data_IF_960952516568
#
_entry.id   IF_960952516568
#
_cell.length_a   1.000
_cell.length_b   1.000
_cell.length_c   1.000
_cell.angle_alpha   90.00
_cell.angle_beta   90.00
_cell.angle_gamma   90.00
#
_symmetry.space_group_name_H-M   'P 1'
#
loop_
_entity.id
_entity.type
_entity.pdbx_description
1 polymer ?
#
# COMPACT_ATOMS: atom_id res chain seq x y z
N UNK A 1 -34.38 -13.55 10.84
CA UNK A 1 -33.71 -13.36 11.98
C UNK A 1 -33.01 -12.24 11.74
N UNK A 2 -33.91 -10.84 12.76
CA UNK A 2 -33.24 -9.85 12.24
C UNK A 2 -31.95 -9.71 12.56
N UNK A 3 -30.70 -9.23 11.92
CA UNK A 3 -29.34 -8.87 12.28
C UNK A 3 -29.62 -6.82 12.92
N UNK A 4 -30.26 -6.80 13.62
CA UNK A 4 -29.78 -5.31 13.88
C UNK A 4 -28.86 -5.28 13.99
N UNK A 5 -28.27 -4.56 12.45
CA UNK A 5 -26.51 -3.88 12.96
C UNK A 5 -27.14 -2.49 13.82
N UNK A 6 -25.86 -2.53 14.58
CA UNK A 6 -25.54 -1.03 15.44
C UNK A 6 -25.10 0.07 14.87
N UNK A 7 -25.87 0.96 14.67
CA UNK A 7 -25.43 2.27 13.90
C UNK A 7 -23.72 2.80 14.46
N UNK A 8 -23.08 2.71 13.58
CA UNK A 8 -21.68 3.16 14.28
C UNK A 8 -21.68 4.68 14.53
N UNK A 9 -21.45 5.27 15.46
CA UNK A 9 -21.88 6.65 16.08
C UNK A 9 -21.37 7.60 14.83
N UNK A 10 -22.87 8.11 14.43
CA UNK A 10 -22.20 9.71 13.63
C UNK A 10 -22.25 10.39 14.31
N UNK A 11 -21.14 11.26 13.38
CA UNK A 11 -20.45 12.14 13.86
C UNK A 11 -21.24 13.14 14.26
N UNK A 12 -21.42 14.15 15.33
CA UNK A 12 -22.31 15.22 16.13
C UNK A 12 -22.79 16.60 15.02
N UNK A 13 -21.47 16.53 14.29
CA UNK A 13 -21.80 17.48 13.26
C UNK A 13 -22.11 16.80 11.68
N UNK A 14 -23.56 17.28 11.43
CA UNK A 14 -23.58 16.58 10.30
C UNK A 14 -22.88 17.41 9.07
N UNK A 15 -22.12 16.62 8.25
CA UNK A 15 -21.48 17.52 7.04
C UNK A 15 -22.08 16.71 5.71
N UNK A 16 -22.70 17.66 4.81
CA UNK A 16 -22.98 17.21 3.28
C UNK A 16 -22.47 16.14 1.96
N UNK A 17 -21.24 15.90 2.51
CA UNK A 17 -20.15 15.77 1.84
C UNK A 17 -19.83 14.45 1.93
N UNK A 18 -19.86 13.52 0.40
CA UNK A 18 -19.39 11.90 0.45
C UNK A 18 -17.67 11.84 0.85
N UNK A 19 -17.85 11.39 2.34
CA UNK A 19 -16.18 11.45 2.59
C UNK A 19 -16.03 10.37 3.22
N UNK A 20 -16.98 9.13 3.03
CA UNK A 20 -16.67 7.42 3.10
C UNK A 20 -16.51 7.03 1.99
N UNK A 21 -16.34 5.94 1.86
CA UNK A 21 -15.90 4.87 0.72
C UNK A 21 -17.78 4.16 0.86
N UNK A 22 -18.40 4.20 1.86
CA UNK A 22 -19.95 3.74 1.89
C UNK A 22 -20.91 4.53 1.04
N UNK A 23 -20.48 5.23 1.08
CA UNK A 23 -21.49 6.35 0.63
C UNK A 23 -20.70 6.77 -1.09
N UNK A 24 -21.29 4.99 -1.88
CA UNK A 24 -20.96 5.22 -3.54
C UNK A 24 -22.25 4.38 -3.53
N UNK A 25 -22.64 4.98 -5.13
CA UNK A 25 -23.46 4.39 -5.86
C UNK A 25 -23.51 3.12 -6.03
N UNK A 26 -22.56 2.03 -6.04
CA UNK A 26 -22.35 0.66 -6.57
C UNK A 26 -23.12 -0.26 -5.03
N UNK A 27 -23.41 0.96 -4.12
CA UNK A 27 -24.18 -0.03 -3.06
C UNK A 27 -26.05 0.05 -3.84
N UNK A 28 -26.39 0.64 -4.67
CA UNK A 28 -27.64 1.05 -5.34
C UNK A 28 -27.52 -0.35 -6.69
N UNK A 29 -26.69 -0.13 -7.34
CA UNK A 29 -26.38 -0.69 -8.67
C UNK A 29 -24.58 -1.39 -8.90
N UNK A 30 -25.10 -2.59 -8.05
CA UNK A 30 -24.07 -3.51 -7.57
C UNK A 30 -23.21 -4.01 -9.31
N UNK A 31 -24.16 -3.90 -9.97
CA UNK A 31 -24.11 -5.33 -11.75
C UNK A 31 -23.66 -4.07 -12.74
N UNK A 32 -23.28 -2.48 -12.04
CA UNK A 32 -23.21 -1.65 -12.91
C UNK A 32 -21.31 -1.91 -13.73
N UNK A 33 -21.07 -1.73 -14.66
CA UNK A 33 -19.81 -1.57 -15.00
C UNK A 33 -18.99 -0.57 -14.43
N UNK A 34 -17.71 -1.63 -14.05
CA UNK A 34 -16.87 -0.59 -13.24
C UNK A 34 -16.00 0.08 -14.31
N UNK A 35 -15.71 1.70 -14.24
CA UNK A 35 -15.10 2.43 -15.40
C UNK A 35 -13.50 2.83 -14.09
N UNK A 36 -14.21 2.45 -12.93
CA UNK A 36 -12.76 3.32 -11.86
C UNK A 36 -11.90 2.19 -11.90
N UNK A 37 -11.05 1.38 -12.40
CA UNK A 37 -9.84 0.87 -12.85
C UNK A 37 -9.43 1.72 -14.52
N UNK A 38 -9.94 2.34 -14.79
CA UNK A 38 -9.62 2.73 -16.16
C UNK A 38 -9.03 4.51 -15.62
N UNK A 39 -9.29 5.03 -14.42
CA UNK A 39 -8.27 6.42 -14.17
C UNK A 39 -7.75 6.16 -12.60
N UNK A 40 -7.30 4.95 -12.34
CA UNK A 40 -6.48 4.65 -11.28
C UNK A 40 -4.75 5.42 -11.72
N UNK A 41 -4.50 6.01 -10.72
CA UNK A 41 -2.95 5.95 -10.98
C UNK A 41 -2.70 7.48 -11.73
N UNK A 42 -3.95 8.24 -11.61
CA UNK A 42 -3.40 9.70 -12.97
C UNK A 42 -2.74 10.51 -12.11
N UNK A 43 -2.23 11.59 -12.28
CA UNK A 43 -1.33 13.03 -11.77
C UNK A 43 -1.83 13.40 -10.71
N UNK A 44 -3.03 13.57 -10.77
CA UNK A 44 -3.71 14.16 -9.22
C UNK A 44 -3.35 13.23 -8.24
N UNK A 45 -3.16 12.59 -8.15
CA UNK A 45 -2.77 11.72 -6.93
C UNK A 45 -1.21 11.72 -6.49
N UNK A 46 -0.73 11.89 -7.89
CA UNK A 46 0.98 11.29 -7.37
C UNK A 46 1.70 13.19 -7.12
N UNK A 47 2.43 12.54 -6.01
CA UNK A 47 3.57 13.91 -4.93
C UNK A 47 4.28 14.38 -5.91
N UNK A 48 5.07 13.58 -7.01
CA UNK A 48 6.16 13.53 -7.66
C UNK A 48 6.05 15.01 -8.61
N UNK A 49 5.41 15.33 -8.89
CA UNK A 49 5.28 16.12 -9.70
C UNK A 49 5.53 15.34 -11.40
N UNK A 50 4.86 16.18 -12.05
CA UNK A 50 4.83 15.62 -13.75
C UNK A 50 6.03 15.83 -14.15
N UNK A 51 7.38 15.67 -13.96
CA UNK A 51 8.48 16.03 -14.34
C UNK A 51 9.58 15.37 -14.06
N UNK A 52 9.19 14.15 -12.72
CA UNK A 52 9.91 13.81 -12.06
C UNK A 52 10.04 11.94 -12.76
N UNK A 53 11.47 11.94 -12.97
CA UNK A 53 11.79 10.41 -13.58
C UNK A 53 12.13 9.49 -12.63
N UNK A 54 11.81 8.58 -12.21
CA UNK A 54 11.95 7.58 -11.13
C UNK A 54 13.36 6.65 -11.70
N UNK A 55 13.27 6.36 -13.08
CA UNK A 55 14.67 5.71 -13.49
C UNK A 55 15.62 6.21 -13.51
N UNK A 56 15.79 7.46 -14.34
CA UNK A 56 16.92 8.84 -13.90
C UNK A 56 17.57 8.93 -12.57
N UNK A 57 16.34 9.28 -11.57
CA UNK A 57 16.76 9.24 -10.00
C UNK A 57 17.66 8.10 -9.20
N UNK A 58 17.27 7.06 -9.98
CA UNK A 58 17.56 5.85 -9.23
C UNK A 58 18.93 5.54 -9.84
N UNK A 59 19.01 6.01 -11.40
CA UNK A 59 20.81 5.88 -11.50
C UNK A 59 21.68 6.52 -10.88
N UNK A 60 20.88 7.28 -9.91
CA UNK A 60 22.09 8.46 -9.30
C UNK A 60 22.31 8.39 -8.03
N UNK A 61 21.23 6.80 -7.29
CA UNK A 61 21.59 6.65 -6.13
C UNK A 61 23.03 5.52 -6.09
N UNK A 62 23.46 6.55 -4.58
CA UNK A 62 24.73 5.53 -4.30
C UNK A 62 24.17 3.93 -3.41
N UNK A 63 24.15 2.67 -4.41
CA UNK A 63 23.77 1.41 -4.10
C UNK A 63 24.50 0.75 -2.95
N UNK A 64 25.98 1.37 -2.93
CA UNK A 64 26.88 1.06 -2.18
C UNK A 64 26.62 1.44 -0.72
N UNK A 65 26.30 2.59 -0.82
CA UNK A 65 25.70 3.24 0.62
C UNK A 65 24.68 2.65 1.20
N UNK A 66 23.80 2.18 0.37
CA UNK A 66 22.08 1.89 0.45
C UNK A 66 22.72 0.35 1.08
N UNK A 67 23.27 0.20 0.29
CA UNK A 67 23.51 -1.56 0.69
C UNK A 67 23.98 -1.70 1.93
N UNK A 68 25.35 -1.01 2.61
CA UNK A 68 25.97 -0.92 3.48
C UNK A 68 24.62 -0.60 5.06
N UNK A 69 24.17 0.23 4.76
CA UNK A 69 23.18 1.07 5.84
C UNK A 69 22.05 0.24 5.80
N UNK A 70 21.23 -0.94 5.01
CA UNK A 70 20.50 -1.83 5.42
C UNK A 70 21.23 -3.19 5.45
N UNK A 71 22.47 -3.09 5.95
CA UNK A 71 23.16 -4.29 6.30
C UNK A 71 23.20 -4.05 8.28
N UNK A 72 23.96 -2.90 7.98
CA UNK A 72 23.58 -1.78 9.43
C UNK A 72 22.37 -2.77 10.14
N UNK A 73 21.35 -1.90 9.71
CA UNK A 73 19.67 -1.75 9.99
C UNK A 73 19.41 -3.06 10.47
N UNK A 74 20.15 -4.18 9.80
CA UNK A 74 19.36 -5.76 10.20
C UNK A 74 20.01 -6.13 11.58
N UNK A 75 21.16 -5.69 12.29
CA UNK A 75 21.54 -5.65 13.82
C UNK A 75 21.07 -4.57 14.70
N UNK A 76 20.58 -3.56 14.28
CA UNK A 76 20.06 -2.45 14.90
C UNK A 76 18.80 -2.36 15.33
N UNK A 77 18.81 -3.20 16.51
CA UNK A 77 17.49 -3.70 17.31
C UNK A 77 16.59 -2.32 17.98
N UNK A 78 15.37 -2.21 17.57
CA UNK A 78 15.16 -0.71 17.65
C UNK A 78 13.65 -1.69 19.09
N UNK A 79 13.55 -0.89 20.07
CA UNK A 79 12.88 -1.14 21.11
C UNK A 79 11.35 -1.21 21.43
N UNK A 80 10.92 -0.74 20.15
CA UNK A 80 9.67 -0.22 19.88
C UNK A 80 9.18 -1.79 18.99
N UNK A 81 10.17 -2.76 18.45
CA UNK A 81 10.08 -3.75 17.63
C UNK A 81 11.21 -4.61 17.98
N UNK A 82 11.47 -5.42 19.07
CA UNK A 82 12.90 -6.26 19.12
C UNK A 82 13.02 -7.14 18.33
N UNK A 83 14.29 -6.93 17.78
CA UNK A 83 14.69 -7.96 16.36
C UNK A 83 15.02 -9.17 17.25
N UNK A 84 14.45 -10.45 17.08
CA UNK A 84 14.84 -11.96 17.13
C UNK A 84 16.11 -12.23 17.40
N UNK A 85 16.37 -12.31 18.34
CA UNK A 85 18.35 -12.54 18.11
C UNK A 85 19.02 -11.83 17.76
N UNK A 86 18.55 -10.31 18.26
CA UNK A 86 19.03 -9.63 17.66
C UNK A 86 19.20 -8.96 16.25
N UNK A 87 18.80 -9.57 15.66
CA UNK A 87 18.84 -9.84 13.98
C UNK A 87 17.30 -9.71 13.19
N UNK A 88 17.02 -9.08 12.23
CA UNK A 88 15.87 -8.38 11.81
C UNK A 88 15.65 -9.77 10.20
N UNK A 89 16.83 -9.92 10.24
CA UNK A 89 17.19 -10.76 8.75
C UNK A 89 15.48 -11.73 8.34
N UNK A 90 15.00 -12.43 9.09
CA UNK A 90 14.20 -13.19 9.25
C UNK A 90 12.46 -12.48 8.29
N UNK A 91 12.74 -11.35 9.49
CA UNK A 91 11.27 -10.24 9.17
C UNK A 91 11.59 -9.72 8.27
N UNK A 92 12.93 -9.05 7.18
CA UNK A 92 12.86 -8.78 6.43
C UNK A 92 12.72 -10.00 5.26
N UNK A 93 13.38 -10.95 5.06
CA UNK A 93 13.34 -11.78 4.38
C UNK A 93 11.60 -12.49 4.09
N UNK A 94 10.94 -12.63 5.08
CA UNK A 94 9.50 -12.55 5.12
C UNK A 94 8.69 -11.56 4.37
N UNK A 95 9.16 -10.35 4.42
CA UNK A 95 8.39 -8.85 3.82
C UNK A 95 8.13 -9.16 2.51
N UNK A 96 9.81 -9.56 1.97
CA UNK A 96 10.18 -9.18 0.79
C UNK A 96 9.50 -10.67 0.22
N UNK A 97 9.00 -11.80 0.85
CA UNK A 97 8.70 -12.88 -0.12
C UNK A 97 7.20 -12.50 -0.28
N UNK A 98 6.29 -11.95 1.39
CA UNK A 98 5.23 -11.76 0.95
C UNK A 98 4.69 -10.68 -0.35
N UNK A 99 5.83 -9.11 -0.45
CA UNK A 99 5.56 -8.44 -1.56
C UNK A 99 5.35 -9.51 -2.39
N UNK A 100 6.56 -9.99 -2.82
CA UNK A 100 6.73 -10.68 -4.71
C UNK A 100 5.31 -11.76 -4.48
N UNK A 101 5.46 -12.59 -3.35
CA UNK A 101 4.40 -14.02 -3.67
C UNK A 101 2.64 -14.05 -3.74
N UNK A 102 2.42 -12.45 -4.04
CA UNK A 102 1.24 -12.19 -4.78
C UNK A 102 1.03 -12.42 -6.28
N UNK A 103 2.06 -12.32 -6.78
CA UNK A 103 2.11 -12.76 -8.04
C UNK A 103 1.31 -14.22 -8.70
N UNK A 104 0.77 -13.47 -9.60
CA UNK A 104 -0.64 -14.98 -10.52
C UNK A 104 -0.03 -14.98 -12.05
N UNK A 105 0.14 -15.68 -12.40
CA UNK A 105 0.56 -15.94 -13.84
C UNK A 105 -1.18 -15.87 -15.09
N UNK A 106 -1.67 -16.16 -14.52
CA UNK A 106 -2.96 -16.27 -15.57
C UNK A 106 -3.40 -14.79 -15.82
N UNK A 107 -3.02 -13.60 -15.20
CA UNK A 107 -2.84 -12.32 -15.14
C UNK A 107 -2.13 -11.36 -15.19
N UNK A 108 -1.03 -11.63 -14.94
CA UNK A 108 0.09 -11.10 -14.15
C UNK A 108 -0.33 -9.86 -12.66
N UNK A 109 -1.47 -9.88 -12.25
CA UNK A 109 -1.42 -9.13 -11.16
C UNK A 109 -0.63 -9.71 -9.69
N UNK A 110 -0.90 -8.61 -9.36
CA UNK A 110 -0.10 -8.84 -7.71
C UNK A 110 2.05 -9.09 -8.04
N UNK A 111 2.66 -9.12 -6.95
CA UNK A 111 3.72 -9.47 -6.73
C UNK A 111 4.22 -7.87 -6.56
N UNK A 112 5.78 -7.88 -6.43
CA UNK A 112 6.10 -6.35 -5.79
C UNK A 112 6.60 -5.11 -6.28
N UNK A 113 6.18 -5.27 -7.85
CA UNK A 113 6.72 -4.47 -8.26
C UNK A 113 6.04 -2.48 -8.15
N UNK A 114 5.13 -2.85 -7.87
CA UNK A 114 4.45 -1.34 -7.53
C UNK A 114 4.57 -1.26 -5.89
N UNK A 115 5.04 -1.73 -5.07
CA UNK A 115 5.09 -1.41 -3.89
C UNK A 115 3.47 -1.75 -3.15
N UNK A 116 2.25 -2.51 -3.29
CA UNK A 116 1.31 -2.56 -2.83
C UNK A 116 1.00 -2.66 -1.77
N UNK A 117 1.78 -3.98 -0.97
CA UNK A 117 2.08 -4.41 0.40
C UNK A 117 1.74 -3.35 1.07
N UNK A 118 1.57 -1.42 0.98
CA UNK A 118 1.47 -0.42 1.71
C UNK A 118 0.45 -0.06 1.93
N UNK A 119 -0.33 -0.39 0.97
CA UNK A 119 -2.22 -0.49 0.72
C UNK A 119 -3.06 -1.25 1.11
N UNK A 120 -4.07 -0.84 1.29
CA UNK A 120 -5.18 -1.18 1.67
C UNK A 120 -6.18 -1.99 0.00
#
# INVERSE_FOLDING_TARGET
MDSKQASPGKCPVMHGGATTSSMSNMVWWPNALNLDILHQHDTKTDPMGADFDYSEAVKTLDFAALKKDLTALMTDSQPWWPADWGHYGGLMIRMSWHAAGSYRTADGRGGGGTGNQRFA
#
